data_IF_434666345838
#
_entry.id   IF_434666345838
#
_cell.length_a   1.000
_cell.length_b   1.000
_cell.length_c   1.000
_cell.angle_alpha   90.00
_cell.angle_beta   90.00
_cell.angle_gamma   90.00
#
_symmetry.space_group_name_H-M   'P 1'
#
loop_
_entity.id
_entity.type
_entity.pdbx_description
1 polymer ?
#
# COMPACT_ATOMS: atom_id res chain seq x y z
N UNK A 1 -15.62 -6.67 4.90
CA UNK A 1 -14.60 -6.13 5.40
C UNK A 1 -14.87 -4.33 5.72
N UNK A 2 -15.55 -3.67 4.17
CA UNK A 2 -16.03 -2.14 5.00
C UNK A 2 -16.70 -1.54 6.05
N UNK A 3 -17.88 -2.66 6.15
CA UNK A 3 -18.59 -2.43 7.51
C UNK A 3 -18.07 -3.18 8.44
N UNK A 4 -17.02 -3.38 8.67
CA UNK A 4 -16.24 -3.93 10.20
C UNK A 4 -15.19 -3.14 10.61
N UNK A 5 -14.07 -2.65 9.81
CA UNK A 5 -13.18 -1.76 9.46
C UNK A 5 -14.13 -0.12 10.43
N UNK A 6 -15.00 0.36 9.64
CA UNK A 6 -15.70 1.17 10.13
C UNK A 6 -16.75 1.23 11.67
N UNK A 7 -16.97 0.19 12.13
CA UNK A 7 -16.84 -0.50 13.55
C UNK A 7 -15.93 0.13 14.85
N UNK A 8 -14.68 -0.42 14.20
CA UNK A 8 -13.38 -0.75 15.11
C UNK A 8 -12.98 1.13 15.34
N UNK A 9 -13.08 1.39 13.91
CA UNK A 9 -12.45 2.46 13.52
C UNK A 9 -13.01 3.98 13.65
N UNK A 10 -13.89 3.95 14.39
CA UNK A 10 -14.68 4.83 15.28
C UNK A 10 -14.56 5.34 16.54
N UNK A 11 -14.06 3.81 16.94
CA UNK A 11 -13.15 4.09 18.92
C UNK A 11 -11.74 4.09 18.51
N UNK A 12 -10.98 4.59 17.69
CA UNK A 12 -9.83 4.92 18.24
C UNK A 12 -9.62 5.93 16.97
N UNK A 13 -8.65 6.88 17.70
CA UNK A 13 -8.94 8.10 16.79
C UNK A 13 -7.44 8.23 15.26
N UNK A 14 -8.07 7.13 14.69
CA UNK A 14 -7.44 6.82 13.21
C UNK A 14 -7.55 8.58 13.00
N UNK A 15 -5.98 8.75 12.25
CA UNK A 15 -6.09 9.85 11.13
C UNK A 15 -6.07 9.52 10.00
N UNK A 16 -5.84 8.00 9.55
CA UNK A 16 -6.18 7.62 7.60
C UNK A 16 -6.86 6.31 8.26
N UNK A 17 -7.20 5.85 6.79
CA UNK A 17 -7.73 4.31 6.93
C UNK A 17 -8.14 4.39 4.92
N UNK A 18 -7.69 3.55 4.57
CA UNK A 18 -7.64 3.57 2.98
C UNK A 18 -8.11 1.72 2.55
N UNK A 19 -9.34 0.61 2.74
CA UNK A 19 -9.22 -0.69 2.40
C UNK A 19 -9.52 -0.79 1.03
N UNK A 20 -8.46 -1.84 0.89
CA UNK A 20 -8.26 -2.26 -0.59
C UNK A 20 -8.47 -3.51 -0.66
N UNK A 21 -9.99 -4.10 -0.72
CA UNK A 21 -10.08 -5.73 -0.56
C UNK A 21 -10.11 -5.80 0.57
N UNK A 22 -8.94 -6.75 1.15
CA UNK A 22 -8.79 -7.94 2.58
C UNK A 22 -7.61 -6.89 3.03
N UNK A 23 -6.85 -5.63 2.33
CA UNK A 23 -5.77 -5.15 3.19
C UNK A 23 -6.33 -3.59 3.48
N UNK A 24 -5.55 -3.45 4.70
CA UNK A 24 -6.35 -1.93 5.29
C UNK A 24 -4.98 -1.31 5.53
N UNK A 25 -4.48 -0.02 5.28
CA UNK A 25 -3.83 0.70 5.95
C UNK A 25 -3.95 1.40 6.56
N UNK A 26 -3.45 1.68 8.33
CA UNK A 26 -3.84 2.50 9.50
C UNK A 26 -3.30 3.61 10.11
N UNK A 27 -3.26 4.25 9.99
CA UNK A 27 -2.62 5.76 11.17
C UNK A 27 -3.10 5.58 12.55
N UNK A 28 -2.15 5.10 13.62
CA UNK A 28 -2.61 5.10 14.96
C UNK A 28 -1.01 5.26 15.52
N UNK A 29 -1.01 5.77 16.69
CA UNK A 29 -0.28 5.84 17.76
C UNK A 29 0.04 4.61 18.17
N UNK A 30 1.52 4.36 18.27
CA UNK A 30 2.11 3.33 18.13
C UNK A 30 1.58 2.54 18.95
N UNK A 31 1.20 3.07 20.42
CA UNK A 31 0.54 1.79 22.04
C UNK A 31 -0.57 1.60 22.04
N UNK A 32 -1.44 1.31 20.81
CA UNK A 32 -2.78 1.78 20.96
C UNK A 32 -3.06 0.41 19.09
N UNK A 33 -1.97 -0.24 18.87
CA UNK A 33 -1.71 -0.85 17.70
C UNK A 33 -2.02 -2.07 17.98
N UNK A 34 -1.66 -2.82 19.10
CA UNK A 34 -2.09 -4.25 19.12
C UNK A 34 -3.47 -4.25 19.79
N UNK A 35 -4.03 -3.13 20.77
CA UNK A 35 -5.54 -2.94 21.33
C UNK A 35 -6.32 -2.81 20.42
N UNK A 36 -6.04 -2.18 19.01
CA UNK A 36 -6.65 -2.20 18.09
C UNK A 36 -6.90 -3.58 17.05
N UNK A 37 -5.91 -4.00 17.11
CA UNK A 37 -5.72 -5.46 16.43
C UNK A 37 -6.62 -6.64 17.42
N UNK A 38 -6.29 -6.42 18.75
CA UNK A 38 -7.44 -7.41 19.34
C UNK A 38 -8.93 -7.10 18.85
N UNK A 39 -8.87 -5.90 19.30
CA UNK A 39 -10.56 -5.28 19.16
C UNK A 39 -11.34 -5.96 17.35
N UNK A 40 -10.01 -5.99 16.64
CA UNK A 40 -10.80 -6.41 15.08
C UNK A 40 -10.94 -7.40 15.25
N UNK A 41 -10.06 -8.61 15.52
CA UNK A 41 -10.17 -9.71 15.81
C UNK A 41 -11.23 -10.14 16.65
N UNK A 42 -11.70 -9.48 17.87
CA UNK A 42 -12.45 -9.59 18.89
C UNK A 42 -13.98 -9.92 17.98
N UNK A 43 -13.97 -8.68 16.98
CA UNK A 43 -15.22 -8.70 16.09
C UNK A 43 -15.87 -10.07 15.15
N UNK A 44 -14.96 -10.70 15.01
CA UNK A 44 -15.10 -12.16 14.23
C UNK A 44 -13.90 -12.91 14.47
N UNK A 45 -13.98 -13.49 15.84
CA UNK A 45 -13.63 -14.91 16.53
C UNK A 45 -12.89 -15.55 15.23
N UNK A 46 -13.59 -15.98 14.24
CA UNK A 46 -13.19 -17.15 13.25
C UNK A 46 -12.42 -16.12 12.03
N UNK A 47 -11.94 -15.23 11.99
CA UNK A 47 -10.43 -14.58 11.20
C UNK A 47 -9.78 -13.39 12.12
N UNK A 48 -8.77 -14.06 12.05
CA UNK A 48 -7.34 -13.40 12.95
C UNK A 48 -6.63 -12.22 11.78
N UNK A 49 -6.67 -11.30 12.05
CA UNK A 49 -6.02 -10.76 11.37
C UNK A 49 -4.35 -10.36 11.24
N UNK A 50 -3.38 -9.97 10.08
CA UNK A 50 -2.12 -9.96 10.07
C UNK A 50 -1.66 -8.82 10.33
N UNK A 51 -1.09 -8.33 10.48
CA UNK A 51 -0.60 -7.00 10.88
C UNK A 51 0.77 -7.04 10.66
N UNK A 52 1.30 -5.87 9.53
CA UNK A 52 2.42 -5.17 9.42
C UNK A 52 2.79 -4.04 10.19
N UNK A 53 4.20 -3.55 10.67
CA UNK A 53 4.49 -2.13 11.40
C UNK A 53 5.57 -1.52 11.03
N UNK A 54 5.22 -0.09 10.94
CA UNK A 54 6.12 0.69 10.24
C UNK A 54 7.45 0.85 11.40
N UNK A 55 8.47 -0.16 9.98
CA UNK A 55 9.95 0.15 10.22
C UNK A 55 10.63 1.18 9.70
N UNK A 56 12.11 1.80 10.61
CA UNK A 56 12.56 2.65 9.78
C UNK A 56 11.87 3.86 8.98
N UNK A 57 10.76 4.50 9.60
CA UNK A 57 9.84 5.15 8.71
C UNK A 57 8.86 4.80 7.52
N UNK A 58 9.08 3.30 7.72
CA UNK A 58 8.43 2.78 6.27
C UNK A 58 7.50 1.78 6.43
N UNK A 59 6.46 1.68 5.52
CA UNK A 59 5.37 0.69 5.90
C UNK A 59 5.28 0.14 4.06
N UNK A 60 5.14 -0.97 3.47
CA UNK A 60 4.98 -1.39 2.20
C UNK A 60 3.47 -1.58 2.01
N UNK A 61 2.41 -0.68 1.04
CA UNK A 61 0.94 -1.38 1.11
C UNK A 61 0.67 -1.56 -0.02
N UNK A 62 0.48 -2.87 -0.76
CA UNK A 62 0.37 -3.39 -2.20
C UNK A 62 1.26 -2.81 -2.69
N UNK A 63 1.44 -2.11 -4.10
CA UNK A 63 2.85 -1.73 -4.47
C UNK A 63 3.27 -0.37 -4.19
N UNK A 64 2.94 0.46 -3.47
CA UNK A 64 4.02 0.98 -2.93
C UNK A 64 4.49 1.46 -0.88
N UNK A 65 5.86 2.11 -1.40
CA UNK A 65 6.57 2.30 -0.23
C UNK A 65 6.21 3.55 0.49
N UNK A 66 5.11 3.36 1.17
CA UNK A 66 4.67 4.91 2.34
C UNK A 66 6.18 4.47 3.21
N UNK A 67 6.55 5.96 3.09
CA UNK A 67 7.98 6.55 3.77
C UNK A 67 7.65 8.01 4.71
N UNK A 68 7.15 7.95 6.00
CA UNK A 68 7.14 8.99 6.97
C UNK A 68 8.69 9.90 6.86
N UNK A 69 8.32 10.90 6.70
CA UNK A 69 9.31 12.41 6.72
C UNK A 69 9.24 13.11 8.24
N UNK A 70 10.30 13.62 8.58
CA UNK A 70 10.35 14.43 9.77
C UNK A 70 9.71 15.53 9.72
N UNK A 71 8.19 15.45 10.87
CA UNK A 71 7.51 16.64 10.30
C UNK A 71 6.19 15.85 10.30
N UNK A 72 6.07 14.86 10.25
CA UNK A 72 4.67 13.70 9.95
C UNK A 72 3.86 13.52 8.36
N UNK A 73 4.73 14.11 7.25
CA UNK A 73 3.81 14.41 6.00
C UNK A 73 4.54 12.41 5.46
N UNK A 74 3.74 12.36 4.99
CA UNK A 74 4.03 10.92 4.12
C UNK A 74 4.38 11.23 2.64
N UNK A 75 5.47 10.44 2.06
CA UNK A 75 6.24 10.15 0.76
C UNK A 75 5.58 9.03 0.23
N UNK A 76 5.39 9.03 -0.73
CA UNK A 76 5.11 7.15 -1.27
C UNK A 76 6.69 6.89 -3.05
N UNK A 77 6.50 5.76 -2.73
CA UNK A 77 7.45 5.26 -3.78
C UNK A 77 6.92 4.21 -3.96
N UNK A 78 7.22 3.73 -5.69
CA UNK A 78 6.94 2.18 -6.08
C UNK A 78 7.72 0.86 -5.26
N UNK A 79 7.37 0.04 -4.96
CA UNK A 79 7.58 -0.61 -4.41
C UNK A 79 7.39 -2.09 -5.30
N UNK A 80 8.44 -2.80 -5.28
CA UNK A 80 8.50 -4.42 -5.68
C UNK A 80 8.67 -5.84 -4.58
N UNK A 81 7.70 -6.19 -4.43
CA UNK A 81 7.62 -7.63 -3.65
C UNK A 81 8.39 -8.78 -4.42
N UNK A 82 9.21 -8.86 -3.58
CA UNK A 82 10.54 -9.44 -4.27
C UNK A 82 9.49 -11.11 -5.35
N UNK A 83 8.40 -10.84 -4.76
CA UNK A 83 7.50 -12.24 -6.05
C UNK A 83 7.14 -11.42 -7.11
N UNK A 84 6.94 -10.30 -7.21
CA UNK A 84 7.06 -9.88 -8.18
C UNK A 84 7.47 -10.61 -9.71
N UNK A 85 7.50 -11.21 -10.88
CA UNK A 85 8.18 -11.67 -12.06
C UNK A 85 7.96 -10.54 -12.81
N UNK A 86 7.86 -9.48 -12.47
CA UNK A 86 8.02 -8.47 -13.79
C UNK A 86 7.85 -8.97 -14.93
N UNK A 87 6.51 -9.98 -15.32
CA UNK A 87 6.42 -10.24 -16.84
C UNK A 87 5.78 -9.09 -17.33
N UNK A 88 6.95 -8.54 -18.15
CA UNK A 88 6.64 -7.62 -19.24
C UNK A 88 6.59 -8.53 -20.76
N UNK A 89 5.60 -8.00 -21.66
CA UNK A 89 6.12 -8.00 -23.40
C UNK A 89 6.93 -8.31 -23.59
N UNK A 90 7.94 -9.51 -24.37
CA UNK A 90 8.59 -8.94 -25.01
C UNK A 90 9.00 -8.07 -26.03
N UNK A 91 9.70 -6.90 -26.29
CA UNK A 91 9.66 -6.27 -27.25
C UNK A 91 10.04 -7.03 -28.69
N UNK A 92 10.74 -7.94 -28.70
CA UNK A 92 10.73 -8.77 -30.03
C UNK A 92 10.33 -9.99 -30.70
N UNK A 93 8.94 -10.20 -29.34
CA UNK A 93 7.94 -10.52 -29.97
C UNK A 93 6.76 -9.97 -31.23
N UNK A 94 6.12 -11.28 -31.67
CA UNK A 94 5.13 -10.81 -33.11
C UNK A 94 4.17 -9.71 -32.42
N UNK A 95 4.13 -9.54 -31.30
CA UNK A 95 3.10 -8.31 -30.48
C UNK A 95 2.80 -6.86 -31.58
N UNK A 96 1.61 -6.59 -32.37
CA UNK A 96 1.69 -5.49 -32.43
C UNK A 96 2.68 -3.92 -31.41
N UNK A 97 3.02 -3.04 -31.92
CA UNK A 97 3.74 -1.89 -31.69
C UNK A 97 3.29 -1.50 -30.87
N UNK A 98 1.68 -0.75 -31.04
CA UNK A 98 0.51 -0.20 -29.74
C UNK A 98 0.42 -1.29 -28.51
N UNK A 99 0.58 -2.28 -28.52
CA UNK A 99 0.83 -3.57 -27.15
C UNK A 99 1.95 -3.28 -26.45
N UNK A 100 3.07 -2.66 -27.23
CA UNK A 100 4.22 -3.01 -26.21
C UNK A 100 4.26 -1.81 -25.88
N UNK A 101 4.05 -0.35 -26.68
CA UNK A 101 3.98 0.80 -26.04
C UNK A 101 3.11 0.76 -25.30
N UNK A 102 1.84 -0.05 -24.88
CA UNK A 102 0.66 0.38 -23.73
C UNK A 102 1.66 -0.10 -22.75
N UNK A 103 2.36 -1.32 -22.28
CA UNK A 103 3.28 -1.75 -21.43
C UNK A 103 3.89 -1.12 -21.04
N UNK A 104 4.71 -0.09 -21.94
CA UNK A 104 5.63 0.66 -21.38
C UNK A 104 4.85 2.16 -20.62
N UNK A 105 3.89 2.20 -21.26
CA UNK A 105 3.09 3.52 -20.57
C UNK A 105 2.16 3.63 -19.78
N UNK A 106 1.82 2.21 -19.24
CA UNK A 106 1.26 1.90 -18.00
C UNK A 106 2.40 1.44 -16.99
N UNK A 107 3.54 1.18 -16.86
CA UNK A 107 4.46 1.18 -16.19
C UNK A 107 4.62 2.72 -15.63
N UNK A 108 4.80 3.97 -16.52
CA UNK A 108 5.33 4.89 -16.20
C UNK A 108 4.24 5.98 -15.99
N UNK A 109 2.86 5.26 -15.83
CA UNK A 109 1.49 5.84 -14.91
C UNK A 109 1.34 5.08 -13.82
N UNK A 110 1.81 4.19 -13.10
CA UNK A 110 1.91 3.64 -12.33
C UNK A 110 2.57 4.62 -11.05
N UNK A 111 4.27 4.94 -11.90
CA UNK A 111 5.20 6.02 -11.16
C UNK A 111 4.15 7.65 -10.93
N UNK A 112 3.56 7.71 -12.02
CA UNK A 112 2.83 9.03 -12.02
C UNK A 112 2.05 9.02 -10.84
N UNK A 113 1.45 8.02 -10.82
CA UNK A 113 0.05 8.09 -9.39
C UNK A 113 0.51 7.46 -8.34
N UNK A 114 1.58 6.80 -8.14
CA UNK A 114 2.11 5.97 -6.64
C UNK A 114 3.31 6.63 -6.15
N UNK A 115 3.85 7.28 -7.21
CA UNK A 115 5.31 8.39 -6.51
C UNK A 115 4.50 9.78 -5.99
N UNK A 116 5.19 10.13 -5.00
CA UNK A 116 5.25 11.48 -4.74
C UNK A 116 5.95 12.16 -5.80
N UNK A 117 5.72 13.77 -6.41
CA UNK A 117 5.85 14.24 -7.25
C UNK A 117 7.98 14.53 -7.02
N UNK A 118 8.64 14.18 -5.66
CA UNK A 118 9.47 14.70 -5.59
C UNK A 118 10.81 12.91 -5.69
N UNK A 119 9.97 12.33 -6.51
CA UNK A 119 10.60 11.10 -6.61
C UNK A 119 10.30 10.67 -8.29
N UNK A 120 10.39 11.16 -9.16
CA UNK A 120 9.68 11.05 -10.36
C UNK A 120 11.28 11.00 -11.46
N UNK A 121 12.22 12.00 -10.91
CA UNK A 121 13.52 12.08 -11.48
C UNK A 121 14.55 10.99 -10.86
N UNK A 122 14.37 10.56 -9.33
CA UNK A 122 15.38 9.81 -8.78
C UNK A 122 15.43 8.50 -9.35
N UNK A 123 15.84 7.92 -10.45
CA UNK A 123 16.55 6.68 -10.72
C UNK A 123 17.71 6.76 -10.35
#
# INVERSE_FOLDING_TARGET
>A
MQRLESRVFQHHRLKFGAPYVDDTFVVIERDQVLTCKERLDAVFPGIQSTMEEEQNNQLAFLEVLVCRKDGGALKTKVFRKATITMQILNYNSNHQIGHKRSCVRALYRRVETHCSIADLFRT
#
